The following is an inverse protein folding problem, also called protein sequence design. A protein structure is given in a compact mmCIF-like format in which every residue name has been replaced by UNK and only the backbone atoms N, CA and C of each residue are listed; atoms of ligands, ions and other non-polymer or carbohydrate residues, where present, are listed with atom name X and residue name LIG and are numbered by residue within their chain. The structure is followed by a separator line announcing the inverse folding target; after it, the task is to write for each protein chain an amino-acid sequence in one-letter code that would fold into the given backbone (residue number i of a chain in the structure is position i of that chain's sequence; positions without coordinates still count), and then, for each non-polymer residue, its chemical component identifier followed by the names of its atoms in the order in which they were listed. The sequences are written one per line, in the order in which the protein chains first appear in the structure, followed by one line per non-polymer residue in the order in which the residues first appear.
data_IF_838010465601
#
_entry.id   IF_838010465601
#
_cell.length_a   1.000
_cell.length_b   1.000
_cell.length_c   1.000
_cell.angle_alpha   90.00
_cell.angle_beta   90.00
_cell.angle_gamma   90.00
#
_symmetry.space_group_name_H-M   'P 1'
#
loop_
_entity.id
_entity.type
_entity.pdbx_description
1 polymer ?
#
# COMPACT_ATOMS: atom_id res chain seq x y z
N UNK A 1 37.00 -43.88 -19.03
CA UNK A 1 35.96 -44.24 -19.68
C UNK A 1 34.85 -43.37 -18.33
N UNK A 2 34.48 -42.37 -18.39
CA UNK A 2 33.61 -41.47 -17.52
C UNK A 2 32.64 -41.09 -17.97
N UNK A 3 31.23 -41.67 -17.95
CA UNK A 3 29.87 -41.76 -18.34
C UNK A 3 29.56 -40.13 -16.82
N UNK A 4 29.76 -39.19 -16.38
CA UNK A 4 28.87 -38.37 -16.06
C UNK A 4 27.69 -37.77 -16.87
N UNK A 5 26.56 -38.36 -16.12
CA UNK A 5 25.53 -37.79 -16.79
C UNK A 5 24.87 -36.58 -16.14
N UNK A 6 24.80 -35.36 -16.84
CA UNK A 6 23.97 -33.94 -16.65
C UNK A 6 22.22 -34.00 -16.13
N UNK A 7 21.96 -33.88 -14.99
CA UNK A 7 20.44 -33.84 -14.80
C UNK A 7 20.02 -32.19 -15.36
N UNK A 8 19.37 -32.11 -16.04
CA UNK A 8 18.54 -30.47 -16.85
C UNK A 8 18.28 -29.64 -15.48
N UNK A 9 18.96 -28.63 -15.29
CA UNK A 9 18.43 -27.95 -14.15
C UNK A 9 16.78 -27.75 -14.24
N UNK A 10 16.45 -27.67 -13.21
CA UNK A 10 14.70 -26.78 -13.41
C UNK A 10 14.81 -25.98 -13.57
N UNK A 11 14.47 -25.37 -14.09
CA UNK A 11 13.81 -23.19 -14.30
C UNK A 11 13.01 -22.86 -13.24
N UNK A 12 13.28 -22.01 -12.62
CA UNK A 12 11.84 -21.46 -11.36
C UNK A 12 11.00 -20.88 -12.00
N UNK A 13 9.77 -21.49 -12.49
CA UNK A 13 8.75 -20.84 -13.16
C UNK A 13 8.67 -19.06 -12.23
N UNK A 14 8.92 -18.29 -13.25
CA UNK A 14 8.66 -16.65 -12.54
C UNK A 14 7.59 -16.55 -12.46
N UNK A 15 7.04 -16.00 -11.28
CA UNK A 15 5.87 -15.35 -11.07
C UNK A 15 5.60 -14.36 -12.31
N UNK A 16 4.07 -14.91 -12.50
CA UNK A 16 3.79 -13.49 -13.75
C UNK A 16 3.52 -11.96 -13.09
N UNK A 17 3.87 -11.26 -13.88
CA UNK A 17 3.48 -10.08 -13.22
C UNK A 17 2.14 -10.11 -13.03
N UNK A 18 1.80 -9.75 -12.06
CA UNK A 18 0.03 -9.35 -11.80
C UNK A 18 0.09 -8.23 -12.76
N UNK A 19 -1.21 -7.86 -13.54
CA UNK A 19 -0.98 -6.70 -14.51
C UNK A 19 -1.48 -5.25 -13.62
N UNK A 20 -0.43 -4.61 -13.90
CA UNK A 20 -0.54 -3.58 -12.97
C UNK A 20 -1.76 -2.63 -13.34
N UNK A 21 -3.13 -2.24 -12.28
CA UNK A 21 -4.29 -1.71 -12.48
C UNK A 21 -4.04 -0.45 -13.10
N UNK A 22 -4.44 0.60 -14.19
CA UNK A 22 -4.85 1.78 -14.20
C UNK A 22 -4.07 2.48 -12.96
N UNK A 23 -2.93 3.27 -13.38
CA UNK A 23 -2.63 4.38 -12.73
C UNK A 23 -3.51 5.71 -12.59
N UNK A 24 -5.14 5.37 -11.71
CA UNK A 24 -5.38 6.88 -11.75
C UNK A 24 -4.05 7.89 -11.14
N UNK A 25 -4.15 9.00 -11.58
CA UNK A 25 -3.22 10.49 -10.80
C UNK A 25 -3.31 10.09 -9.19
N UNK A 26 -2.94 10.13 -8.42
CA UNK A 26 -2.37 10.42 -6.89
C UNK A 26 -3.46 11.73 -6.77
N UNK A 27 -4.73 12.06 -6.17
CA UNK A 27 -5.36 13.43 -5.98
C UNK A 27 -5.05 13.17 -4.04
N UNK A 28 -4.73 15.08 -4.09
CA UNK A 28 -4.96 15.15 -2.86
C UNK A 28 -6.37 15.33 -2.10
N UNK A 29 -6.96 14.51 -0.74
CA UNK A 29 -8.07 14.90 -0.67
C UNK A 29 -7.68 15.40 0.90
N UNK A 30 -8.91 16.35 1.16
CA UNK A 30 -8.33 17.33 2.36
C UNK A 30 -8.88 15.91 3.76
N UNK A 31 -8.38 15.53 4.57
CA UNK A 31 -9.31 14.10 5.44
C UNK A 31 -8.93 14.76 7.02
N UNK A 32 -10.20 14.58 7.95
CA UNK A 32 -10.00 15.18 8.95
C UNK A 32 -9.17 13.66 9.84
N UNK A 33 -7.87 14.54 10.58
CA UNK A 33 -7.69 13.72 11.87
C UNK A 33 -8.50 13.54 13.00
N UNK A 34 -8.92 12.15 12.92
CA UNK A 34 -9.62 11.22 13.73
C UNK A 34 -9.09 11.13 15.22
N UNK A 35 -7.62 10.77 15.19
CA UNK A 35 -7.27 10.39 16.27
C UNK A 35 -5.47 10.61 15.71
N UNK A 36 -4.74 11.18 17.06
CA UNK A 36 -3.12 10.92 17.01
C UNK A 36 -3.04 10.14 18.47
N UNK A 37 -2.81 8.96 18.04
CA UNK A 37 -1.93 8.59 19.09
C UNK A 37 -0.15 8.32 19.30
N UNK A 38 0.03 8.61 20.42
CA UNK A 38 2.03 8.33 20.75
C UNK A 38 1.84 6.53 20.34
N UNK A 39 2.92 6.02 19.32
CA UNK A 39 3.29 5.05 19.54
C UNK A 39 4.38 4.61 20.45
N UNK A 40 5.27 5.55 20.35
CA UNK A 40 7.23 5.23 20.87
C UNK A 40 7.60 7.03 21.11
N UNK A 41 8.67 7.07 21.93
CA UNK A 41 9.24 8.67 21.63
C UNK A 41 9.38 8.99 20.74
N UNK A 42 9.10 8.70 19.14
CA UNK A 42 10.40 8.90 18.17
C UNK A 42 8.51 9.19 16.74
N UNK A 43 7.64 8.00 17.11
CA UNK A 43 6.29 8.02 16.29
C UNK A 43 5.21 8.06 17.13
N UNK A 44 4.03 8.48 16.29
CA UNK A 44 2.98 8.91 16.33
C UNK A 44 2.25 8.02 15.11
N UNK A 45 0.77 7.36 15.68
CA UNK A 45 0.10 7.02 14.47
C UNK A 45 -1.21 7.90 14.29
N UNK A 46 -1.18 7.87 13.21
CA UNK A 46 -2.56 9.45 12.78
C UNK A 46 -3.67 8.57 12.28
N UNK A 47 -4.75 8.42 12.59
CA UNK A 47 -5.92 8.29 12.36
C UNK A 47 -7.07 9.03 11.56
N UNK A 48 -7.07 9.02 10.30
CA UNK A 48 -7.60 10.17 9.57
C UNK A 48 -9.00 9.47 9.58
N UNK A 49 -10.23 9.98 9.66
CA UNK A 49 -11.69 9.95 8.77
C UNK A 49 -11.74 10.00 7.28
N UNK A 50 -11.87 8.52 7.00
CA UNK A 50 -12.35 8.87 5.28
C UNK A 50 -14.34 8.71 4.88
N UNK A 51 -14.42 9.89 4.44
CA UNK A 51 -15.09 10.03 3.92
C UNK A 51 -15.81 8.75 2.92
N UNK A 52 -17.10 8.44 3.18
CA UNK A 52 -18.11 7.38 2.55
C UNK A 52 -17.92 7.32 1.08
N UNK A 53 -17.62 8.63 0.72
CA UNK A 53 -17.53 9.04 -0.96
C UNK A 53 -16.30 8.87 -1.28
N UNK A 54 -15.40 8.62 -0.63
CA UNK A 54 -13.23 8.27 -1.15
C UNK A 54 -13.09 7.06 -0.53
N UNK A 55 -14.23 6.35 0.09
CA UNK A 55 -13.76 4.70 0.30
C UNK A 55 -13.07 3.82 -0.51
N UNK A 56 -13.21 4.12 -2.17
CA UNK A 56 -12.95 3.49 -2.88
C UNK A 56 -11.78 3.82 -3.42
N UNK A 57 -10.80 5.31 -3.25
CA UNK A 57 -9.94 5.46 -3.16
C UNK A 57 -8.69 5.39 -2.02
N UNK A 58 -9.02 4.49 -1.04
CA UNK A 58 -8.35 4.55 0.20
C UNK A 58 -8.49 2.73 0.05
N UNK A 59 -9.11 2.24 -0.55
CA UNK A 59 -8.65 0.45 -0.46
C UNK A 59 -8.11 0.38 -1.01
N UNK A 60 -6.82 -0.06 -0.29
CA UNK A 60 -5.30 0.22 -0.72
C UNK A 60 -4.48 -1.53 -0.66
N UNK A 61 -4.07 -1.78 -1.45
CA UNK A 61 -3.20 -2.87 -1.89
C UNK A 61 -1.97 -2.88 -0.51
N UNK A 62 -1.50 -4.20 -0.22
CA UNK A 62 0.28 -4.53 0.79
C UNK A 62 1.32 -3.76 -0.21
N UNK A 63 2.06 -2.95 0.57
CA UNK A 63 2.86 -2.08 -0.13
C UNK A 63 2.69 -0.96 -0.74
N UNK A 64 1.96 -0.55 -0.61
CA UNK A 64 1.30 1.18 -0.95
C UNK A 64 1.57 2.21 -0.28
N UNK A 65 1.67 3.30 -0.21
CA UNK A 65 1.99 4.15 0.86
C UNK A 65 1.32 5.71 0.31
N UNK A 66 0.88 6.11 1.06
CA UNK A 66 -0.01 7.58 1.16
C UNK A 66 1.28 8.80 1.01
N UNK A 67 1.07 9.86 0.19
CA UNK A 67 1.50 11.25 0.34
C UNK A 67 1.01 11.90 0.98
N UNK A 68 0.90 12.38 2.41
CA UNK A 68 0.91 13.58 3.30
C UNK A 68 1.45 14.75 3.05
N UNK A 69 0.53 15.58 2.41
CA UNK A 69 0.81 17.21 2.15
C UNK A 69 0.18 18.13 3.54
N UNK A 70 1.08 18.72 4.21
CA UNK A 70 1.02 19.79 5.71
C UNK A 70 1.75 21.43 5.35
N UNK A 71 1.29 22.16 5.60
CA UNK A 71 1.80 23.46 5.37
C UNK A 71 2.58 23.92 7.37
N UNK A 72 3.42 23.39 7.15
CA UNK A 72 4.43 23.73 8.38
C UNK A 72 4.98 25.03 8.49
N UNK A 73 5.00 26.09 9.10
CA UNK A 73 5.74 27.80 9.61
C UNK A 73 5.42 27.90 8.17
N UNK A 74 4.30 28.24 7.18
CA UNK A 74 4.00 28.69 6.35
C UNK A 74 4.83 27.72 4.59
N UNK A 75 5.47 26.89 5.17
CA UNK A 75 6.46 25.94 3.98
C UNK A 75 5.22 24.80 3.89
N UNK A 76 5.00 24.18 2.67
CA UNK A 76 4.37 23.30 2.28
C UNK A 76 5.56 22.10 2.41
N UNK A 77 5.00 21.09 3.38
CA UNK A 77 6.11 20.27 3.19
C UNK A 77 5.13 18.97 2.65
N UNK A 78 5.59 17.90 2.10
CA UNK A 78 4.98 16.63 1.38
C UNK A 78 6.34 15.33 2.01
N UNK A 79 5.28 14.60 2.82
CA UNK A 79 5.86 13.41 3.22
C UNK A 79 5.05 12.07 2.57
N UNK A 80 5.68 11.09 1.89
CA UNK A 80 5.18 9.75 2.16
C UNK A 80 5.32 9.16 3.27
N UNK A 81 4.39 8.35 3.86
CA UNK A 81 4.20 7.06 4.88
C UNK A 81 3.15 6.08 4.44
N UNK A 82 4.12 5.01 4.89
CA UNK A 82 3.48 3.85 4.66
C UNK A 82 2.13 3.50 5.34
N UNK A 83 1.35 2.56 4.93
CA UNK A 83 -0.35 2.66 5.74
C UNK A 83 0.46 0.94 6.57
N UNK A 84 0.04 1.56 7.83
CA UNK A 84 0.34 0.32 8.58
C UNK A 84 -0.84 -0.41 8.70
N UNK A 85 -2.10 -0.28 8.69
CA UNK A 85 -2.77 -1.03 8.89
C UNK A 85 -3.72 -1.90 8.09
N UNK A 86 -4.18 -3.25 8.41
CA UNK A 86 -4.48 -4.37 7.01
C UNK A 86 -5.42 -3.52 6.07
N UNK A 87 -5.06 -3.51 5.00
CA UNK A 87 -6.23 -3.02 4.19
C UNK A 87 -7.65 -3.45 4.34
N UNK A 88 -8.80 -2.66 4.92
CA UNK A 88 -9.75 -3.68 5.68
C UNK A 88 -11.28 -4.11 4.20
N UNK A 89 -10.30 -5.10 3.23
CA UNK A 89 -10.51 -5.46 1.45
C UNK A 89 -12.20 -5.36 2.07
N UNK A 90 -12.88 -5.15 1.62
CA UNK A 90 -14.42 -5.93 0.97
C UNK A 90 -13.97 -7.08 0.74
N UNK A 91 -13.47 -8.31 1.47
CA UNK A 91 -13.75 -9.81 0.36
C UNK A 91 -14.90 -9.67 -0.58
N UNK A 92 -14.01 -9.24 -1.63
CA UNK A 92 -15.09 -9.25 -2.68
C UNK A 92 -15.21 -10.81 -3.59
N UNK A 93 -15.97 -11.83 -2.61
CA UNK A 93 -15.15 -13.17 -2.90
C UNK A 93 -15.25 -13.34 -3.96
N UNK A 94 -14.66 -13.72 -4.34
CA UNK A 94 -13.98 -14.01 -5.53
C UNK A 94 -13.71 -15.62 -5.20
N UNK A 95 -14.58 -16.40 -5.06
CA UNK A 95 -14.85 -17.55 -5.32
C UNK A 95 -13.81 -18.42 -5.96
N UNK A 96 -12.81 -19.23 -5.70
CA UNK A 96 -12.09 -20.00 -5.89
C UNK A 96 -12.54 -20.80 -6.91
N UNK A 97 -12.82 -20.99 -8.19
CA UNK A 97 -13.25 -22.08 -8.94
C UNK A 97 -12.20 -22.58 -10.02
#
# INVERSE_FOLDING_TARGET
MSLFTSAPASVPRQPTPRAAAPRTRARFHTLTVEDVRPLTDDAVEVTFTVPAALADEYDHLPGQYVALRTTLDGVEVRRSYSLCRAPEHRDDGRDTR
#
